data_IF_136500003572
#
_entry.id   IF_136500003572
#
_cell.length_a   1.000
_cell.length_b   1.000
_cell.length_c   1.000
_cell.angle_alpha   90.00
_cell.angle_beta   90.00
_cell.angle_gamma   90.00
#
_symmetry.space_group_name_H-M   'P 1'
#
loop_
_entity.id
_entity.type
_entity.pdbx_description
1 polymer ?
#
# COMPACT_ATOMS: atom_id res chain seq x y z
N UNK A 1 -15.96 -8.87 3.00
CA UNK A 1 -15.65 -9.22 0.95
C UNK A 1 -17.02 -9.34 0.67
N UNK A 2 -17.84 -10.36 0.73
CA UNK A 2 -19.00 -10.29 -0.06
C UNK A 2 -20.33 -9.10 0.19
N UNK A 3 -20.34 -8.46 1.58
CA UNK A 3 -20.74 -7.23 1.97
C UNK A 3 -20.16 -6.23 1.03
N UNK A 4 -18.74 -5.91 0.59
CA UNK A 4 -18.22 -4.90 0.39
C UNK A 4 -18.54 -5.16 -1.41
N UNK A 5 -18.59 -6.93 -2.28
CA UNK A 5 -18.67 -7.04 -3.33
C UNK A 5 -20.31 -6.26 -4.01
N UNK A 6 -20.98 -6.19 -2.49
CA UNK A 6 -22.53 -6.52 -2.75
C UNK A 6 -22.89 -4.95 -3.43
N UNK A 7 -21.82 -3.82 -2.96
CA UNK A 7 -21.47 -2.40 -3.37
C UNK A 7 -21.12 -2.42 -4.05
N UNK A 8 -20.29 -3.15 -4.73
CA UNK A 8 -19.56 -2.60 -5.91
C UNK A 8 -18.00 -2.61 -5.75
N UNK A 9 -17.63 -2.82 -3.63
CA UNK A 9 -16.40 -1.96 -3.63
C UNK A 9 -15.58 -3.02 -3.25
N UNK A 10 -14.03 -2.80 -3.93
CA UNK A 10 -12.99 -3.34 -4.29
C UNK A 10 -12.18 -3.42 -3.10
N UNK A 11 -11.32 -3.98 -2.60
CA UNK A 11 -10.47 -4.20 -1.61
C UNK A 11 -8.45 -4.25 -1.75
N UNK A 12 -7.66 -3.66 -1.70
CA UNK A 12 -6.55 -3.95 -1.28
C UNK A 12 -6.59 -4.34 -0.07
N UNK A 13 -5.52 -5.48 -0.08
CA UNK A 13 -5.39 -6.25 1.69
C UNK A 13 -4.13 -6.52 1.48
N UNK A 14 -3.34 -5.26 2.80
CA UNK A 14 -2.07 -5.72 2.75
C UNK A 14 -1.57 -7.12 3.25
N UNK A 15 -0.25 -7.10 3.33
CA UNK A 15 -0.02 -8.77 3.56
C UNK A 15 1.37 -8.43 5.24
N UNK A 16 1.31 -7.27 5.08
CA UNK A 16 2.14 -6.15 6.34
C UNK A 16 1.18 -6.37 7.59
N UNK A 17 1.92 -6.38 8.94
CA UNK A 17 1.45 -5.52 10.14
C UNK A 17 1.91 -4.94 10.86
N UNK A 18 1.49 -4.22 11.72
CA UNK A 18 2.39 -3.52 12.83
C UNK A 18 2.72 -4.61 14.02
N UNK A 19 3.06 -5.87 13.75
CA UNK A 19 3.84 -6.72 14.56
C UNK A 19 4.95 -7.58 14.63
N UNK A 20 6.13 -7.79 15.72
CA UNK A 20 6.98 -8.14 15.54
C UNK A 20 7.09 -9.47 14.82
N UNK A 21 7.60 -9.86 13.05
CA UNK A 21 8.18 -10.22 12.13
C UNK A 21 6.75 -10.13 11.05
N UNK A 22 5.92 -9.47 11.23
CA UNK A 22 4.73 -9.39 10.47
C UNK A 22 5.42 -8.82 9.35
N UNK A 23 6.29 -7.57 9.07
CA UNK A 23 6.79 -7.09 8.05
C UNK A 23 8.25 -7.28 7.98
N UNK A 24 8.66 -5.95 6.80
CA UNK A 24 10.31 -5.98 6.43
C UNK A 24 10.88 -4.98 7.80
N UNK A 25 11.69 -5.30 8.49
CA UNK A 25 12.52 -4.88 9.89
C UNK A 25 13.33 -3.70 9.37
N UNK A 26 13.78 -3.23 10.57
CA UNK A 26 14.88 -1.66 10.03
C UNK A 26 16.44 -2.41 9.83
N UNK A 27 16.39 -3.85 9.83
CA UNK A 27 18.00 -4.78 9.66
C UNK A 27 18.05 -3.59 8.34
N UNK A 28 20.03 -4.12 7.54
CA UNK A 28 19.78 -4.52 6.34
C UNK A 28 19.36 -5.62 5.72
N UNK A 29 19.28 -5.03 4.16
CA UNK A 29 19.11 -6.51 2.92
C UNK A 29 20.57 -7.37 3.41
N UNK A 30 20.38 -9.11 3.50
CA UNK A 30 19.07 -9.94 3.68
C UNK A 30 18.55 -9.82 4.54
N UNK A 31 19.34 -9.37 5.91
CA UNK A 31 18.70 -9.72 7.06
C UNK A 31 17.33 -9.24 7.92
N UNK A 32 16.72 -7.53 6.92
CA UNK A 32 15.38 -7.25 7.07
C UNK A 32 14.24 -8.64 6.69
N UNK A 33 14.37 -9.58 6.21
CA UNK A 33 13.64 -10.14 5.37
C UNK A 33 13.16 -11.52 6.29
N UNK A 34 12.00 -11.41 7.21
CA UNK A 34 12.14 -12.44 8.46
C UNK A 34 11.37 -13.75 7.61
N UNK A 35 11.53 -15.17 8.17
CA UNK A 35 10.76 -16.21 6.72
C UNK A 35 9.15 -16.10 7.79
N UNK A 36 8.63 -15.35 8.74
CA UNK A 36 7.60 -15.18 9.92
C UNK A 36 6.94 -14.31 8.66
N UNK A 37 7.26 -13.04 8.40
CA UNK A 37 6.53 -12.11 6.95
C UNK A 37 6.28 -13.06 5.77
N UNK A 38 7.15 -14.08 5.28
CA UNK A 38 7.09 -15.11 4.16
C UNK A 38 5.81 -15.44 4.11
N UNK A 39 5.84 -16.48 5.71
CA UNK A 39 4.42 -17.42 5.96
C UNK A 39 3.29 -16.80 6.13
N UNK A 40 2.79 -15.53 6.68
CA UNK A 40 1.85 -14.57 6.82
C UNK A 40 1.87 -14.34 5.61
N UNK A 41 2.62 -13.74 4.44
CA UNK A 41 1.86 -13.72 3.31
C UNK A 41 1.70 -14.24 2.63
N UNK A 42 1.72 -15.43 2.47
CA UNK A 42 0.72 -16.53 1.60
C UNK A 42 -0.19 -17.14 2.27
N UNK A 43 0.09 -17.06 3.51
CA UNK A 43 -1.46 -17.09 4.74
C UNK A 43 -2.92 -16.78 3.94
N UNK A 44 -2.34 -15.48 3.96
CA UNK A 44 -3.35 -14.08 3.76
C UNK A 44 -4.00 -14.54 2.22
N UNK A 45 -2.93 -14.09 1.54
CA UNK A 45 -3.11 -14.83 -0.11
C UNK A 45 -4.26 -15.74 -0.75
N UNK A 46 -3.83 -17.07 0.35
CA UNK A 46 -4.73 -18.52 0.35
C UNK A 46 -5.90 -17.69 0.73
N UNK A 47 -5.98 -16.94 1.77
CA UNK A 47 -7.49 -16.89 2.28
C UNK A 47 -7.95 -15.77 1.55
N UNK A 48 -8.14 -14.89 0.78
CA UNK A 48 -8.30 -13.72 0.60
C UNK A 48 -8.15 -13.86 -1.29
N UNK A 49 -7.72 -14.35 -2.05
CA UNK A 49 -7.29 -14.55 -3.22
C UNK A 49 -8.56 -14.72 -4.13
N UNK A 50 -9.06 -16.17 -3.20
CA UNK A 50 -10.52 -16.12 -3.70
C UNK A 50 -11.92 -15.53 -4.07
N UNK A 51 -11.50 -14.12 -2.96
CA UNK A 51 -12.75 -13.07 -3.75
C UNK A 51 -12.72 -12.52 -4.48
N UNK A 52 -13.92 -12.02 -5.81
CA UNK A 52 -13.29 -11.76 -6.75
C UNK A 52 -13.16 -9.90 -6.88
N UNK A 53 -13.71 -9.53 -5.61
CA UNK A 53 -13.26 -8.00 -5.28
C UNK A 53 -11.89 -7.32 -4.40
N UNK A 54 -11.23 -8.83 -4.38
CA UNK A 54 -9.88 -8.22 -3.89
C UNK A 54 -8.94 -8.22 -5.13
N UNK A 55 -8.94 -6.47 -5.04
CA UNK A 55 -8.06 -5.87 -6.22
C UNK A 55 -7.02 -6.12 -6.30
N UNK A 56 -5.77 -5.93 -5.26
CA UNK A 56 -4.43 -6.42 -5.09
C UNK A 56 -4.20 -6.54 -3.68
N UNK A 57 -2.94 -7.09 -3.77
CA UNK A 57 -2.24 -6.85 -2.41
C UNK A 57 -1.01 -6.22 -2.65
N UNK A 58 -1.00 -5.67 -1.37
CA UNK A 58 0.13 -4.85 -0.98
C UNK A 58 1.23 -5.66 0.15
N UNK A 59 2.82 -5.73 -0.23
CA UNK A 59 3.67 -6.08 0.24
C UNK A 59 4.11 -5.65 1.11
N UNK A 60 3.48 -4.58 1.31
CA UNK A 60 4.12 -3.34 2.87
C UNK A 60 3.95 -2.04 2.37
N UNK A 61 3.66 -1.42 3.38
CA UNK A 61 3.17 0.41 3.53
C UNK A 61 4.76 1.25 4.21
N UNK A 62 5.14 1.87 3.24
CA UNK A 62 5.91 2.82 3.53
C UNK A 62 7.21 2.48 4.19
N UNK A 63 7.41 0.95 4.16
CA UNK A 63 8.73 0.12 4.17
C UNK A 63 10.11 1.36 4.22
N UNK A 64 10.60 1.96 3.46
CA UNK A 64 11.27 3.24 3.02
C UNK A 64 11.55 3.94 3.74
N UNK A 65 10.11 4.41 5.10
CA UNK A 65 10.61 4.93 6.57
C UNK A 65 10.82 3.90 7.62
N UNK A 66 10.93 2.80 7.27
CA UNK A 66 11.50 1.38 7.98
C UNK A 66 12.55 1.30 8.14
N UNK A 67 13.82 2.13 8.06
CA UNK A 67 15.11 2.16 7.87
C UNK A 67 16.27 2.10 8.92
N UNK A 68 15.79 2.87 10.38
CA UNK A 68 16.29 2.84 11.16
C UNK A 68 16.77 4.35 11.20
N UNK A 69 16.51 5.20 10.26
CA UNK A 69 17.57 6.43 10.47
C UNK A 69 18.29 6.20 8.89
N UNK A 70 18.59 5.09 8.27
CA UNK A 70 19.55 4.55 7.08
C UNK A 70 18.39 5.14 5.69
N UNK A 71 19.24 5.39 4.44
CA UNK A 71 18.77 5.22 3.47
C UNK A 71 17.40 4.05 3.20
N UNK A 72 16.66 4.90 2.08
CA UNK A 72 15.63 4.23 1.48
C UNK A 72 16.21 2.17 1.03
N UNK A 73 17.68 2.23 0.28
CA UNK A 73 17.92 1.37 -0.01
C UNK A 73 18.93 0.19 1.12
N UNK A 74 18.68 0.78 2.12
CA UNK A 74 18.88 -0.26 3.37
C UNK A 74 18.04 -1.44 3.68
N UNK A 75 16.82 -1.28 3.23
CA UNK A 75 15.62 -2.75 3.13
C UNK A 75 14.90 -2.68 2.25
N UNK A 76 14.75 -1.97 1.30
CA UNK A 76 14.51 -2.14 -0.46
C UNK A 76 14.63 -3.46 -0.98
N UNK A 77 15.99 -3.91 -0.77
CA UNK A 77 16.19 -5.15 -1.38
C UNK A 77 15.22 -5.87 -1.01
N UNK A 78 14.74 -6.32 0.47
CA UNK A 78 14.35 -7.20 1.56
C UNK A 78 13.03 -6.89 0.77
N UNK A 79 12.01 -5.99 0.57
CA UNK A 79 10.81 -5.39 0.24
C UNK A 79 10.51 -5.91 -1.11
N UNK A 80 12.10 -5.95 -2.17
CA UNK A 80 11.29 -6.27 -3.51
C UNK A 80 11.12 -7.97 -3.59
N UNK A 81 12.15 -8.59 -2.69
CA UNK A 81 12.56 -9.67 -2.52
C UNK A 81 10.88 -10.55 -1.86
N UNK A 82 10.35 -9.91 -1.00
CA UNK A 82 9.21 -10.15 -0.89
C UNK A 82 8.07 -10.40 -1.80
N UNK A 83 7.76 -9.74 -2.07
CA UNK A 83 7.07 -8.96 -3.11
C UNK A 83 7.36 -10.49 -4.85
N UNK A 84 8.58 -10.35 -4.80
CA UNK A 84 8.92 -11.32 -5.65
C UNK A 84 8.39 -13.02 -5.60
N UNK A 85 8.78 -12.83 -4.03
CA UNK A 85 8.05 -14.27 -3.25
C UNK A 85 6.94 -14.55 -3.58
N UNK A 86 5.86 -13.57 -2.89
CA UNK A 86 4.41 -13.52 -2.71
C UNK A 86 3.92 -13.55 -4.45
N UNK A 87 4.09 -13.33 -5.54
CA UNK A 87 4.39 -13.76 -6.76
C UNK A 87 4.23 -14.73 -7.00
N UNK A 88 5.77 -15.41 -7.11
CA UNK A 88 6.07 -16.80 -7.10
C UNK A 88 5.10 -17.82 -6.54
N UNK A 89 4.70 -17.33 -5.10
CA UNK A 89 4.12 -18.56 -4.47
C UNK A 89 2.40 -18.42 -5.21
N UNK A 90 1.83 -17.20 -5.98
CA UNK A 90 0.47 -17.32 -6.33
C UNK A 90 1.25 -18.10 -7.58
N UNK A 91 2.27 -18.42 -8.29
CA UNK A 91 2.48 -19.06 -10.08
C UNK A 91 2.53 -20.43 -9.11
N UNK A 92 2.44 -20.66 -8.34
CA UNK A 92 2.82 -22.14 -7.79
C UNK A 92 1.65 -22.86 -7.48
N UNK A 93 0.24 -22.21 -7.44
CA UNK A 93 -0.89 -22.53 -6.76
C UNK A 93 -1.87 -22.21 -8.29
N UNK A 94 -2.07 -23.35 -8.94
CA UNK A 94 -2.53 -23.28 -10.04
C UNK A 94 -3.79 -22.82 -10.00
N UNK A 95 -5.08 -23.11 -8.61
CA UNK A 95 -6.37 -22.81 -8.61
C UNK A 95 -6.61 -21.53 -7.85
N UNK A 96 -5.59 -20.29 -7.37
CA UNK A 96 -5.59 -19.45 -6.94
C UNK A 96 -5.80 -18.30 -8.13
N UNK A 97 -6.65 -17.64 -7.90
CA UNK A 97 -6.69 -16.44 -8.45
C UNK A 97 -5.34 -15.84 -8.83
N UNK A 98 -4.41 -14.97 -9.76
CA UNK A 98 -3.61 -14.45 -9.74
C UNK A 98 -3.61 -12.90 -9.27
N UNK A 99 -4.28 -12.61 -8.34
CA UNK A 99 -3.96 -11.30 -7.70
C UNK A 99 -2.40 -10.62 -7.90
N UNK A 100 -2.52 -9.41 -8.42
CA UNK A 100 -1.49 -8.28 -8.57
C UNK A 100 -0.76 -8.65 -7.19
N UNK A 101 0.43 -8.26 -6.92
CA UNK A 101 1.04 -7.93 -5.91
C UNK A 101 2.35 -6.73 -6.23
N UNK A 102 2.15 -5.53 -4.80
CA UNK A 102 2.78 -4.47 -5.34
C UNK A 102 3.11 -3.90 -4.22
N UNK A 103 3.06 -2.99 -3.34
CA UNK A 103 3.47 -2.23 -2.43
C UNK A 103 2.77 -0.53 -2.04
N UNK A 104 3.07 -0.47 -0.90
CA UNK A 104 3.01 1.30 -0.85
C UNK A 104 4.16 1.93 -0.16
N UNK A 105 4.42 3.44 -0.83
CA UNK A 105 5.60 3.85 -0.54
C UNK A 105 5.36 5.85 -0.16
N UNK A 106 6.11 5.68 0.78
CA UNK A 106 5.78 6.87 1.17
C UNK A 106 6.50 7.85 0.18
N UNK A 107 5.82 9.33 0.00
CA UNK A 107 6.48 9.97 -1.12
C UNK A 107 7.62 10.83 -0.41
N UNK A 108 8.57 10.15 -0.46
CA UNK A 108 9.94 10.07 -0.45
C UNK A 108 10.84 9.46 -0.82
N UNK A 109 12.41 10.64 -1.62
CA UNK A 109 12.91 9.53 -2.96
C UNK A 109 12.05 8.83 -3.62
N UNK A 110 10.78 9.50 -4.00
CA UNK A 110 10.01 9.33 -4.86
C UNK A 110 10.55 8.94 -6.27
N UNK A 111 11.53 9.48 -6.97
CA UNK A 111 11.64 9.17 -8.16
C UNK A 111 12.73 7.76 -8.07
N UNK A 112 13.50 8.04 -7.34
CA UNK A 112 14.16 6.31 -7.16
C UNK A 112 13.35 5.13 -6.97
N UNK A 113 12.44 5.28 -5.46
CA UNK A 113 11.81 4.50 -5.12
C UNK A 113 10.80 3.81 -6.12
N UNK A 114 9.70 4.69 -7.35
CA UNK A 114 9.23 4.59 -7.61
C UNK A 114 10.03 3.61 -9.22
N UNK A 115 11.08 4.00 -9.61
CA UNK A 115 11.73 2.96 -10.46
C UNK A 115 12.09 2.31 -10.01
N UNK A 116 12.63 1.97 -8.77
CA UNK A 116 13.37 0.81 -8.25
C UNK A 116 12.53 -0.66 -8.14
N UNK A 117 10.97 -0.44 -7.98
CA UNK A 117 10.00 -0.81 -7.74
C UNK A 117 9.65 -1.30 -9.59
N UNK A 118 9.58 -0.67 -10.47
CA UNK A 118 9.35 -1.00 -11.36
C UNK A 118 10.21 -2.07 -12.40
N UNK A 119 12.02 -1.43 -11.84
CA UNK A 119 12.62 -2.13 -12.80
C UNK A 119 12.99 -3.66 -12.51
N UNK A 120 13.80 -4.67 -13.06
CA UNK A 120 14.14 -6.00 -12.60
C UNK A 120 16.26 -5.97 -13.19
N UNK A 121 16.53 -6.29 -11.98
CA UNK A 121 18.14 -7.09 -12.16
C UNK A 121 18.35 -8.04 -13.12
N UNK A 122 17.24 -8.49 -13.19
CA UNK A 122 17.28 -9.58 -14.98
C UNK A 122 16.27 -9.54 -15.36
N UNK A 123 15.92 -8.92 -16.45
CA UNK A 123 14.62 -8.71 -17.73
C UNK A 123 13.87 -10.36 -17.44
N UNK A 124 14.32 -11.31 -17.67
CA UNK A 124 13.86 -12.44 -17.64
C UNK A 124 13.42 -13.21 -15.84
N UNK A 125 13.99 -12.13 -14.94
CA UNK A 125 12.81 -12.45 -14.17
C UNK A 125 11.72 -11.48 -13.54
N UNK A 126 10.78 -12.40 -14.64
CA UNK A 126 9.51 -11.58 -14.75
C UNK A 126 8.49 -11.32 -12.97
N UNK A 127 9.17 -11.92 -12.10
CA UNK A 127 8.77 -11.47 -10.66
C UNK A 127 9.13 -10.56 -10.06
N UNK A 128 10.23 -9.95 -10.51
CA UNK A 128 11.29 -8.79 -9.31
C UNK A 128 10.75 -7.74 -9.27
N UNK A 129 10.30 -7.69 -10.64
CA UNK A 129 9.25 -5.73 -9.97
C UNK A 129 7.76 -5.87 -9.25
N UNK A 130 7.44 -4.77 -8.88
CA UNK A 130 5.94 -4.93 -8.50
C UNK A 130 4.62 -5.13 -9.76
N UNK A 131 3.67 -5.34 -9.17
CA UNK A 131 2.49 -5.23 -10.67
C UNK A 131 1.75 -4.20 -10.39
N UNK A 132 2.07 -3.21 -9.51
CA UNK A 132 1.44 -2.02 -9.31
C UNK A 132 2.07 -1.42 -7.71
N UNK A 133 1.96 -0.06 -7.84
CA UNK A 133 2.81 0.91 -7.43
C UNK A 133 2.05 2.19 -6.74
N UNK A 134 1.77 1.83 -4.89
CA UNK A 134 1.25 2.81 -4.54
C UNK A 134 1.95 3.80 -4.05
N UNK A 135 2.00 5.06 -3.82
CA UNK A 135 1.99 5.92 -3.67
C UNK A 135 1.54 7.03 -2.22
N UNK A 136 1.54 7.28 -1.17
CA UNK A 136 1.10 7.98 -0.24
C UNK A 136 1.67 9.98 -0.18
N UNK A 137 0.75 9.97 -0.84
CA UNK A 137 1.18 11.55 -1.22
C UNK A 137 0.50 12.64 -0.77
N UNK A 138 0.84 13.16 -0.18
CA UNK A 138 0.15 14.98 0.80
C UNK A 138 0.67 16.15 0.38
N UNK A 139 0.94 15.95 -1.19
CA UNK A 139 1.18 17.18 -1.75
C UNK A 139 0.07 18.45 -2.34
N UNK A 140 -1.05 18.45 -2.32
CA UNK A 140 -1.69 19.02 -2.20
C UNK A 140 -2.85 19.66 -0.67
N UNK A 141 -1.63 20.42 -0.10
CA UNK A 141 -2.43 20.97 1.04
C UNK A 141 -2.76 22.29 1.27
N UNK A 142 -3.26 23.23 -0.44
CA UNK A 142 -3.34 24.53 0.14
C UNK A 142 -4.78 24.53 -1.27
N UNK A 143 -5.60 25.49 -0.12
CA UNK A 143 -7.15 25.82 -1.42
C UNK A 143 -6.95 26.03 -2.39
N UNK A 144 -5.83 25.13 -3.59
CA UNK A 144 -6.08 25.64 -5.03
C UNK A 144 -7.22 24.88 -5.88
N UNK A 145 -8.29 25.22 -5.97
CA UNK A 145 -9.27 24.55 -6.75
C UNK A 145 -9.09 24.52 -8.66
N UNK A 146 -8.06 25.06 -8.77
CA UNK A 146 -7.42 25.06 -10.29
C UNK A 146 -6.02 24.31 -10.72
N UNK A 147 -6.72 23.28 -10.82
CA UNK A 147 -5.66 22.20 -11.61
C UNK A 147 -3.89 22.57 -11.89
N UNK A 148 -3.74 23.63 -12.79
CA UNK A 148 -3.05 24.02 -13.49
C UNK A 148 -1.96 25.12 -11.94
N UNK A 149 -2.73 25.55 -11.24
CA UNK A 149 -1.76 26.39 -10.19
C UNK A 149 -1.22 25.21 -9.21
N UNK A 150 -1.97 23.77 -9.06
CA UNK A 150 -1.80 22.97 -8.07
C UNK A 150 -0.13 22.67 -8.22
N UNK A 151 0.75 23.48 -7.99
CA UNK A 151 2.51 22.95 -8.23
C UNK A 151 2.80 21.84 -7.17
N UNK A 152 2.45 20.69 -6.58
CA UNK A 152 2.82 19.80 -5.94
C UNK A 152 2.18 18.82 -6.11
N UNK A 153 1.24 18.52 -7.48
CA UNK A 153 0.44 17.81 -7.79
C UNK A 153 0.84 17.55 -9.09
N UNK A 154 1.22 18.79 -10.37
CA UNK A 154 1.85 18.80 -11.27
C UNK A 154 3.25 18.27 -10.89
N UNK A 155 3.80 18.90 -10.16
CA UNK A 155 5.04 18.27 -10.06
C UNK A 155 4.99 16.63 -10.01
N UNK A 156 4.25 15.96 -9.11
CA UNK A 156 3.53 14.29 -8.78
C UNK A 156 3.52 13.83 -10.14
N UNK A 157 2.43 14.78 -10.89
CA UNK A 157 1.96 13.93 -12.40
C UNK A 157 3.85 13.92 -13.58
N UNK A 158 4.27 15.25 -13.25
CA UNK A 158 5.85 15.12 -14.55
C UNK A 158 6.79 14.28 -13.85
N UNK A 159 6.99 14.31 -12.60
CA UNK A 159 7.90 12.71 -12.25
C UNK A 159 7.22 11.65 -13.13
N UNK A 160 6.11 11.05 -12.97
CA UNK A 160 5.62 10.12 -13.41
C UNK A 160 5.84 9.95 -14.98
N UNK A 161 4.92 11.52 -15.21
CA UNK A 161 5.23 11.52 -16.94
C UNK A 161 6.41 11.59 -17.47
N UNK A 162 7.79 11.52 -16.61
CA UNK A 162 8.73 11.71 -17.25
C UNK A 162 9.89 9.93 -17.11
N UNK A 163 9.07 8.86 -16.25
CA UNK A 163 9.94 7.62 -16.59
C UNK A 163 9.25 6.45 -17.69
N UNK A 164 9.18 5.86 -17.72
CA UNK A 164 9.16 4.60 -18.71
C UNK A 164 8.63 3.71 -17.27
N UNK A 165 7.60 3.66 -17.25
CA UNK A 165 6.32 3.07 -16.18
C UNK A 165 6.18 1.94 -16.62
N UNK A 166 6.01 0.98 -16.43
CA UNK A 166 4.88 -0.03 -17.11
C UNK A 166 4.04 -1.23 -15.81
N UNK A 167 3.62 -0.24 -14.90
CA UNK A 167 2.58 -0.54 -14.00
C UNK A 167 1.75 0.17 -13.52
N UNK A 168 0.48 -0.57 -13.00
CA UNK A 168 -0.71 1.12 -12.72
C UNK A 168 0.43 1.70 -11.32
N UNK A 169 0.17 3.18 -11.43
CA UNK A 169 0.38 3.82 -9.49
C UNK A 169 -0.84 4.05 -9.56
N UNK A 170 -1.29 3.98 -8.44
CA UNK A 170 -2.60 4.20 -7.16
C UNK A 170 -1.86 5.27 -6.51
N UNK A 171 -2.80 6.58 -5.99
CA UNK A 171 -2.32 6.97 -5.15
C UNK A 171 -3.39 6.64 -3.65
N UNK A 172 -2.39 6.07 -2.81
CA UNK A 172 -2.76 5.08 -1.96
C UNK A 172 -3.21 5.92 -0.62
N UNK A 173 -2.76 6.56 -0.77
CA UNK A 173 -3.04 7.91 0.56
C UNK A 173 -2.96 9.04 -0.51
N UNK A 174 -4.43 10.11 0.31
CA UNK A 174 -4.03 11.64 -0.56
C UNK A 174 -5.00 12.48 0.51
N UNK A 175 -5.44 13.65 0.46
CA UNK A 175 -6.19 14.50 0.87
C UNK A 175 -5.70 14.89 2.53
N UNK A 176 -4.31 15.66 1.71
CA UNK A 176 -3.84 16.68 3.26
C UNK A 176 -5.02 17.09 4.00
N UNK A 177 -4.76 17.26 5.50
CA UNK A 177 -4.87 18.13 6.42
C UNK A 177 -4.40 19.74 6.68
N UNK A 178 -5.00 20.73 6.52
CA UNK A 178 -4.03 22.05 6.38
C UNK A 178 -5.47 22.81 7.69
N UNK A 179 -4.74 23.73 8.25
CA UNK A 179 -5.55 24.76 8.99
C UNK A 179 -6.47 25.82 8.34
N UNK A 180 -5.35 25.56 6.90
CA UNK A 180 -5.67 26.83 5.76
C UNK A 180 -6.89 26.54 5.30
N UNK A 181 -7.47 25.51 5.55
CA UNK A 181 -8.47 25.00 5.17
C UNK A 181 -10.06 25.21 5.27
N UNK A 182 -11.26 25.82 4.48
CA UNK A 182 -12.64 25.97 5.54
C UNK A 182 -12.93 24.83 6.52
N UNK A 183 -13.34 25.33 7.51
CA UNK A 183 -14.09 24.37 8.08
C UNK A 183 -15.44 24.11 8.23
N UNK A 184 -15.96 23.06 8.09
CA UNK A 184 -16.98 22.08 7.95
C UNK A 184 -18.08 22.32 9.39
N UNK A 185 -19.15 23.14 9.40
CA UNK A 185 -19.96 22.86 11.01
C UNK A 185 -18.88 22.56 12.51
N UNK A 186 -17.60 23.62 12.25
CA UNK A 186 -16.78 23.84 13.31
C UNK A 186 -15.55 22.62 13.39
N UNK A 187 -15.39 21.79 12.72
CA UNK A 187 -14.62 20.32 12.89
C UNK A 187 -13.25 20.67 12.42
N UNK A 188 -12.08 20.27 12.93
CA UNK A 188 -10.99 20.71 12.58
C UNK A 188 -9.87 20.03 11.70
N UNK A 189 -10.82 18.86 11.37
CA UNK A 189 -10.17 17.59 10.39
C UNK A 189 -10.44 18.47 8.79
N UNK A 190 -9.79 19.49 8.37
CA UNK A 190 -10.37 20.40 7.48
C UNK A 190 -9.35 19.85 6.05
N UNK A 191 -10.03 19.59 5.34
CA UNK A 191 -9.91 19.29 4.24
C UNK A 191 -10.50 19.50 2.73
N UNK A 192 -10.16 20.10 1.59
CA UNK A 192 -10.92 20.03 -0.01
C UNK A 192 -11.28 19.60 -0.56
N UNK A 193 -10.29 18.44 -0.63
CA UNK A 193 -10.05 17.22 -1.70
C UNK A 193 -10.08 17.76 -2.99
N UNK A 194 -10.01 19.11 -3.41
CA UNK A 194 -9.76 19.29 -4.83
C UNK A 194 -8.60 17.93 -5.68
N UNK A 195 -7.55 17.75 -4.99
CA UNK A 195 -6.75 16.91 -5.56
C UNK A 195 -7.67 15.34 -5.97
N UNK A 196 -8.53 14.82 -5.17
CA UNK A 196 -9.87 13.95 -5.63
C UNK A 196 -10.25 14.28 -7.07
N UNK A 197 -10.19 15.57 -7.50
CA UNK A 197 -11.17 15.98 -8.47
C UNK A 197 -10.37 15.90 -9.62
N UNK A 198 -9.02 16.29 -9.30
CA UNK A 198 -7.98 16.39 -10.08
C UNK A 198 -7.30 15.11 -10.67
N UNK A 199 -7.28 14.20 -9.96
CA UNK A 199 -6.98 13.13 -10.30
C UNK A 199 -7.58 12.28 -11.86
N UNK A 200 -8.96 12.92 -11.04
CA UNK A 200 -10.30 12.16 -12.80
C UNK A 200 -10.27 12.97 -13.96
N UNK A 201 -9.00 14.05 -14.12
CA UNK A 201 -9.40 14.14 -15.42
C UNK A 201 -8.01 14.03 -16.10
N UNK A 202 -7.98 13.93 -17.46
CA UNK A 202 -7.35 13.51 -17.84
C UNK A 202 -5.54 13.55 -18.27
N UNK A 203 -5.53 14.62 -17.98
CA UNK A 203 -3.92 15.17 -17.61
C UNK A 203 -3.28 14.45 -16.70
N UNK A 204 -3.85 13.68 -15.50
CA UNK A 204 -3.57 13.42 -14.37
C UNK A 204 -3.89 11.49 -14.73
N UNK A 205 -5.27 11.08 -14.87
CA UNK A 205 -5.74 10.13 -14.88
C UNK A 205 -4.82 8.97 -16.14
N UNK A 206 -3.92 9.56 -17.35
CA UNK A 206 -3.09 9.28 -18.03
C UNK A 206 -1.50 8.16 -17.10
N UNK A 207 -1.42 8.87 -15.86
CA UNK A 207 -0.12 8.30 -14.77
C UNK A 207 -0.42 8.12 -14.13
N UNK A 208 -2.34 8.30 -13.36
CA UNK A 208 -2.35 7.76 -12.35
C UNK A 208 -4.11 6.52 -12.34
N UNK A 209 -4.28 5.66 -11.78
CA UNK A 209 -4.95 4.80 -11.64
C UNK A 209 -6.05 5.08 -10.43
N UNK A 210 -6.16 6.29 -10.19
CA UNK A 210 -7.32 6.75 -9.32
C UNK A 210 -6.46 6.64 -7.96
N UNK A 211 -6.95 6.62 -6.91
CA UNK A 211 -6.56 6.96 -5.48
C UNK A 211 -7.44 6.56 -4.44
N UNK A 212 -6.49 6.53 -2.80
CA UNK A 212 -8.15 6.67 -1.54
C UNK A 212 -7.82 7.55 -0.86
N UNK A 213 -8.83 8.20 -0.71
CA UNK A 213 -8.85 9.25 -0.12
C UNK A 213 -8.28 8.77 1.77
N UNK A 214 -7.54 9.43 2.10
CA UNK A 214 -7.02 9.02 3.46
C UNK A 214 -7.73 9.96 4.81
N UNK A 215 -8.37 9.14 5.61
CA UNK A 215 -8.58 7.73 5.84
C UNK A 215 -10.01 8.19 6.44
N UNK A 216 -11.08 6.85 6.36
CA UNK A 216 -12.47 6.65 7.34
C UNK A 216 -12.23 6.78 8.82
N UNK A 217 -11.48 6.17 9.28
CA UNK A 217 -11.30 6.05 10.87
C UNK A 217 -9.96 7.29 11.10
N UNK A 218 -10.33 8.30 11.96
CA UNK A 218 -9.33 8.90 12.14
C UNK A 218 -8.19 8.09 12.86
N UNK A 219 -6.82 7.71 12.73
CA UNK A 219 -5.84 7.38 13.33
C UNK A 219 -5.82 7.70 15.27
N UNK A 220 -5.26 6.53 15.26
CA UNK A 220 -5.36 6.80 17.31
C UNK A 220 -4.41 7.91 17.33
N UNK A 221 -3.17 8.56 16.69
CA UNK A 221 -2.35 9.22 16.72
C UNK A 221 -2.61 10.62 16.66
N UNK A 222 -3.92 10.84 15.79
CA UNK A 222 -4.89 12.09 15.41
C UNK A 222 -5.80 12.20 16.33
N UNK A 223 -6.71 10.76 16.98
CA UNK A 223 -7.83 11.39 17.70
C UNK A 223 -7.65 11.07 19.10
N UNK A 224 -6.82 10.20 19.90
CA UNK A 224 -6.43 9.78 20.82
C UNK A 224 -6.91 10.60 22.13
N UNK A 225 -6.20 11.89 22.02
CA UNK A 225 -6.57 13.12 22.89
C UNK A 225 -7.96 14.13 22.71
N UNK A 226 -8.78 13.44 21.47
CA UNK A 226 -9.67 14.66 21.44
C UNK A 226 -11.21 14.01 21.26
N UNK A 227 -10.94 12.46 20.55
CA UNK A 227 -12.53 11.50 20.76
C UNK A 227 -12.60 10.94 22.18
N UNK A 228 -14.41 10.80 21.93
CA UNK A 228 -15.32 11.28 22.89
C UNK A 228 -15.58 9.80 22.51
N UNK A 229 -15.20 8.84 22.49
CA UNK A 229 -15.08 7.18 22.45
C UNK A 229 -14.11 6.92 23.09
N UNK A 230 -13.75 5.93 24.37
CA UNK A 230 -12.70 5.44 25.05
C UNK A 230 -12.45 4.23 23.54
N UNK A 231 -10.53 4.16 23.28
CA UNK A 231 -10.21 3.31 22.35
C UNK A 231 -10.02 1.81 23.40
N UNK A 232 -10.99 1.12 22.86
CA UNK A 232 -10.91 -0.24 23.28
C UNK A 232 -9.96 -1.05 22.47
N UNK A 233 -8.90 -1.20 23.25
CA UNK A 233 -8.05 -2.68 23.04
C UNK A 233 -9.02 -3.56 23.45
N UNK A 234 -8.83 -4.09 22.09
CA UNK A 234 -9.46 -5.69 21.88
C UNK A 234 -7.79 -6.55 21.47
N UNK A 235 -7.64 -7.19 22.31
CA UNK A 235 -6.68 -8.55 22.48
C UNK A 235 -7.55 -9.57 21.65
N UNK A 236 -7.21 -9.27 19.97
CA UNK A 236 -7.80 -10.08 19.01
C UNK A 236 -7.07 -11.54 19.65
N UNK A 237 -7.69 -12.61 20.00
CA UNK A 237 -6.98 -13.47 20.68
C UNK A 237 -7.72 -14.50 19.43
N UNK A 238 -7.05 -14.29 18.29
CA UNK A 238 -6.89 -15.06 17.38
C UNK A 238 -6.77 -16.69 18.25
N UNK A 239 -7.90 -17.28 18.29
CA UNK A 239 -7.71 -18.51 18.69
C UNK A 239 -6.71 -19.38 16.99
N UNK A 240 -5.28 -19.61 17.70
CA UNK A 240 -5.05 -20.42 16.88
C UNK A 240 -6.55 -21.68 16.47
N UNK A 241 -6.43 -22.02 15.57
CA UNK A 241 -7.40 -22.75 15.06
C UNK A 241 -7.25 -24.19 15.43
N UNK A 242 -7.56 -24.99 16.62
CA UNK A 242 -6.56 -25.66 17.13
C UNK A 242 -6.48 -27.08 15.86
N UNK A 243 -5.57 -27.45 15.60
CA UNK A 243 -5.03 -28.53 14.84
C UNK A 243 -5.48 -28.60 13.32
N UNK A 244 -4.20 -27.19 12.50
CA UNK A 244 -4.27 -27.24 11.13
C UNK A 244 -3.14 -27.99 11.39
N UNK A 245 -2.88 -29.20 11.05
CA UNK A 245 -1.29 -30.00 10.24
C UNK A 245 -0.90 -29.33 9.64
N UNK A 246 0.17 -28.26 9.71
CA UNK A 246 1.15 -27.90 8.39
C UNK A 246 1.63 -29.20 7.49
N UNK A 247 1.40 -29.24 6.42
CA UNK A 247 2.26 -30.56 5.65
C UNK A 247 2.95 -29.52 5.83
N UNK A 248 4.43 -30.08 5.82
CA UNK A 248 6.11 -29.24 5.43
C UNK A 248 5.67 -29.10 4.25
N UNK A 249 5.87 -28.18 3.24
CA UNK A 249 5.40 -27.97 2.36
C UNK A 249 4.30 -27.57 1.44
N UNK A 250 4.31 -26.26 1.32
CA UNK A 250 3.03 -25.36 0.61
C UNK A 250 1.90 -26.11 -0.01
N UNK A 251 1.12 -26.66 0.38
CA UNK A 251 0.12 -27.05 -0.74
C UNK A 251 -0.84 -26.29 -0.02
N UNK A 252 -1.50 -26.14 -1.36
CA UNK A 252 -2.53 -25.00 -1.65
C UNK A 252 -3.98 -25.68 -1.70
N UNK A 253 -4.25 -25.51 -0.29
CA UNK A 253 -5.57 -25.97 0.21
C UNK A 253 -6.49 -24.84 -0.42
N UNK A 254 -7.66 -25.04 -1.40
CA UNK A 254 -8.64 -24.39 -1.87
C UNK A 254 -9.95 -24.58 -0.58
#
# INVERSE_FOLDING_TARGET
MCALQSEGIYVVVDLGANCEGCEITADSAPTCYPASYKARGEKIIEQFARFDNVMAFSGGNEINHRTGGNPWTWNAPCQKKFIRDMRAFIQSCPNLRKVPVGLVVADTDRDENAQYYNCRTDESDELENAQWYGINTYVHCDDISDPTKATGFNLLRDSFKSYDYSIPVVLTEFGCVSPAFPTVDGYEAQRTFHDAAFMNLPEYSDYFAGGVAFEYSTENANSMSTSAYPFKMHELHIRAFPELRVPQGGVCVV
#
